data_IF_789859288664
#
_entry.id   IF_789859288664
#
_cell.length_a   1.000
_cell.length_b   1.000
_cell.length_c   1.000
_cell.angle_alpha   90.00
_cell.angle_beta   90.00
_cell.angle_gamma   90.00
#
_symmetry.space_group_name_H-M   'P 1'
#
loop_
_entity.id
_entity.type
_entity.pdbx_description
1 polymer ?
#
# COMPACT_ATOMS: atom_id res chain seq x y z
N UNK A 1 2.51 -13.89 -13.98
CA UNK A 1 2.26 -13.26 -13.05
C UNK A 1 3.31 -12.26 -12.40
N UNK A 2 3.95 -11.08 -12.45
CA UNK A 2 5.69 -10.55 -12.19
C UNK A 2 5.71 -11.43 -10.73
N UNK A 3 7.03 -11.96 -10.63
CA UNK A 3 7.16 -13.15 -9.42
C UNK A 3 7.09 -12.19 -8.18
N UNK A 4 7.12 -10.75 -8.61
CA UNK A 4 6.98 -9.94 -6.95
C UNK A 4 5.37 -9.87 -6.92
N UNK A 5 4.69 -10.22 -7.67
CA UNK A 5 3.26 -10.14 -7.05
C UNK A 5 2.74 -11.70 -6.12
N UNK A 6 2.87 -11.26 -4.77
CA UNK A 6 2.24 -12.76 -4.20
C UNK A 6 1.07 -12.97 -3.92
N UNK A 7 -0.09 -12.09 -3.77
CA UNK A 7 -1.54 -12.48 -3.57
C UNK A 7 -1.80 -11.08 -4.44
N UNK A 8 -3.20 -11.75 -4.95
CA UNK A 8 -4.09 -10.56 -5.40
C UNK A 8 -5.86 -11.26 -5.46
N UNK A 9 -6.25 -10.14 -4.36
CA UNK A 9 -7.51 -10.64 -3.54
C UNK A 9 -8.17 -9.37 -4.33
N UNK A 10 -9.57 -9.73 -4.58
CA UNK A 10 -11.12 -8.97 -4.73
C UNK A 10 -12.53 -9.58 -4.11
N UNK A 11 -12.21 -8.56 -3.79
CA UNK A 11 -13.59 -8.75 -2.55
C UNK A 11 -15.35 -7.66 -3.55
N UNK A 12 -16.56 -8.35 -3.61
CA UNK A 12 -17.36 -6.91 -3.55
C UNK A 12 -17.98 -6.20 -2.76
N UNK A 13 -19.21 -5.92 -3.14
CA UNK A 13 -19.03 -4.61 -1.94
C UNK A 13 -19.24 -4.66 -0.59
N UNK A 14 -19.08 -6.03 -0.02
CA UNK A 14 -19.75 -6.67 1.32
C UNK A 14 -18.80 -7.33 1.29
N UNK A 15 -17.73 -7.12 1.09
CA UNK A 15 -16.22 -8.24 1.24
C UNK A 15 -15.95 -9.53 1.12
N UNK A 16 -17.39 -10.13 0.83
CA UNK A 16 -17.11 -11.43 -0.03
C UNK A 16 -15.94 -11.48 -1.19
N UNK A 17 -15.00 -12.59 -0.75
CA UNK A 17 -14.28 -13.07 -1.58
C UNK A 17 -14.97 -13.27 -3.40
N UNK A 18 -14.61 -12.47 -4.08
CA UNK A 18 -14.97 -12.38 -5.17
C UNK A 18 -14.00 -12.66 -6.18
N UNK A 19 -14.32 -13.75 -7.46
CA UNK A 19 -13.18 -14.38 -8.79
C UNK A 19 -12.88 -13.01 -9.71
N UNK A 20 -12.39 -12.74 -9.86
CA UNK A 20 -11.69 -11.99 -11.38
C UNK A 20 -10.47 -12.38 -12.11
N UNK A 21 -10.96 -12.35 -13.62
CA UNK A 21 -9.79 -12.64 -14.21
C UNK A 21 -8.60 -11.97 -14.00
N UNK A 22 -7.78 -12.67 -13.63
CA UNK A 22 -6.28 -12.30 -13.67
C UNK A 22 -5.34 -12.04 -14.91
N UNK A 23 -4.60 -11.46 -15.45
CA UNK A 23 -4.22 -11.25 -16.72
C UNK A 23 -3.16 -11.13 -16.38
N UNK A 24 -1.89 -12.18 -16.72
CA UNK A 24 -0.44 -11.65 -15.87
C UNK A 24 0.24 -11.38 -17.53
N UNK A 25 0.66 -10.47 -17.60
CA UNK A 25 2.08 -9.60 -18.69
C UNK A 25 3.58 -9.59 -17.73
N UNK A 26 4.55 -9.75 -18.46
CA UNK A 26 6.26 -9.37 -18.43
C UNK A 26 6.46 -8.32 -17.12
N UNK A 27 5.40 -6.99 -16.95
CA UNK A 27 5.75 -5.91 -15.91
C UNK A 27 4.65 -5.76 -15.05
N UNK A 28 3.86 -6.04 -15.85
CA UNK A 28 2.45 -5.71 -14.77
C UNK A 28 1.24 -6.80 -15.21
N UNK A 29 0.43 -7.00 -14.31
CA UNK A 29 -0.99 -7.30 -14.39
C UNK A 29 -2.17 -6.17 -14.90
N UNK A 30 -3.14 -6.95 -15.01
CA UNK A 30 -4.77 -6.26 -15.88
C UNK A 30 -5.50 -7.32 -15.04
N UNK A 31 -6.58 -6.89 -14.94
CA UNK A 31 -7.96 -7.62 -14.40
C UNK A 31 -9.00 -7.46 -15.28
N UNK A 32 -10.15 -7.72 -15.52
CA UNK A 32 -11.23 -8.14 -15.97
C UNK A 32 -12.05 -7.55 -15.15
N UNK A 33 -12.46 -6.08 -14.53
CA UNK A 33 -13.48 -5.81 -13.41
C UNK A 33 -14.58 -6.22 -14.30
N UNK A 34 -15.79 -7.16 -13.19
CA UNK A 34 -16.94 -7.03 -13.27
C UNK A 34 -17.84 -6.08 -12.49
N UNK A 35 -19.33 -6.00 -12.58
CA UNK A 35 -20.04 -4.67 -12.15
C UNK A 35 -19.93 -5.18 -10.49
N UNK A 36 -19.64 -6.40 -9.84
CA UNK A 36 -19.49 -6.47 -8.62
C UNK A 36 -18.49 -6.24 -7.83
N UNK A 37 -17.39 -5.91 -8.14
CA UNK A 37 -16.14 -5.74 -7.72
C UNK A 37 -16.31 -4.29 -7.31
N UNK A 38 -16.07 -4.96 -5.71
CA UNK A 38 -15.89 -3.39 -4.54
C UNK A 38 -14.40 -3.07 -4.28
N UNK A 39 -13.64 -3.92 -3.98
CA UNK A 39 -11.91 -4.04 -3.55
C UNK A 39 -11.34 -4.92 -4.20
N UNK A 40 -10.29 -4.38 -4.25
CA UNK A 40 -8.93 -5.02 -4.11
C UNK A 40 -7.84 -4.94 -2.89
N UNK A 41 -7.27 -6.29 -2.38
CA UNK A 41 -5.71 -6.30 -2.61
C UNK A 41 -4.57 -6.61 -2.65
N UNK A 42 -3.72 -5.78 -2.96
CA UNK A 42 -2.65 -6.80 -3.60
C UNK A 42 -1.69 -6.35 -2.75
N UNK A 43 -0.68 -7.85 -2.55
CA UNK A 43 0.60 -7.69 -2.23
C UNK A 43 1.74 -8.21 -2.84
N UNK A 44 2.52 -6.90 -2.86
CA UNK A 44 4.20 -7.13 -3.81
C UNK A 44 5.35 -7.86 -2.70
N UNK A 45 6.27 -8.35 -2.84
CA UNK A 45 6.97 -8.74 -2.69
C UNK A 45 8.51 -8.60 -3.47
N UNK A 46 9.43 -7.62 -3.32
CA UNK A 46 10.52 -6.74 -4.30
C UNK A 46 11.54 -7.52 -3.78
N UNK A 47 11.64 -8.98 -2.54
CA UNK A 47 12.56 -9.36 -1.94
C UNK A 47 13.60 -8.58 -1.69
N UNK A 48 14.62 -8.71 -0.86
CA UNK A 48 16.27 -8.59 -0.27
C UNK A 48 16.94 -7.53 -1.05
N UNK A 49 16.86 -6.31 -0.06
CA UNK A 49 17.94 -5.70 -0.69
C UNK A 49 19.29 -5.30 -0.04
N UNK A 50 20.20 -5.81 0.10
CA UNK A 50 21.58 -5.52 0.97
C UNK A 50 22.83 -5.09 0.55
N UNK A 51 22.74 -3.96 1.73
CA UNK A 51 24.11 -2.91 1.49
C UNK A 51 25.31 -3.83 1.86
N UNK A 52 26.47 -4.06 1.43
CA UNK A 52 28.00 -4.11 1.89
C UNK A 52 28.51 -3.19 2.85
N UNK A 53 30.02 -3.33 2.58
CA UNK A 53 30.62 -2.43 3.60
C UNK A 53 31.43 -1.58 2.73
N UNK A 54 31.33 -1.86 1.30
CA UNK A 54 32.02 -0.97 0.10
C UNK A 54 30.41 -0.07 0.17
N UNK A 55 29.52 -0.41 0.18
CA UNK A 55 28.45 0.71 0.41
C UNK A 55 27.81 0.00 -1.38
N UNK A 56 27.87 -1.54 -1.91
CA UNK A 56 27.30 -1.35 -3.03
C UNK A 56 25.93 -2.44 -2.53
N UNK A 57 24.96 -2.08 -3.55
CA UNK A 57 23.66 -2.71 -3.34
C UNK A 57 23.74 -4.48 -3.80
N UNK A 58 22.80 -5.07 -3.13
CA UNK A 58 22.84 -6.98 -4.06
C UNK A 58 21.30 -6.92 -3.56
N UNK A 59 20.61 -7.82 -4.26
CA UNK A 59 19.28 -8.31 -4.82
C UNK A 59 19.12 -10.18 -4.05
N UNK A 60 19.90 -9.79 -2.66
CA UNK A 60 20.23 -11.04 -1.51
C UNK A 60 19.91 -10.71 -0.50
N UNK A 61 19.46 -11.99 0.19
CA UNK A 61 19.44 -11.81 1.84
C UNK A 61 20.44 -11.35 2.26
N UNK A 62 20.83 -10.88 4.21
CA UNK A 62 21.97 -10.89 3.74
C UNK A 62 22.70 -11.69 4.53
N UNK A 63 22.49 -12.81 4.86
CA UNK A 63 23.70 -13.76 5.05
C UNK A 63 24.18 -14.34 3.67
N UNK A 64 23.61 -13.77 2.16
CA UNK A 64 24.28 -14.44 1.18
C UNK A 64 25.44 -13.42 0.57
N UNK A 65 25.44 -12.48 1.15
CA UNK A 65 26.27 -11.35 1.06
C UNK A 65 27.84 -11.18 1.79
N UNK A 66 28.67 -11.38 1.42
CA UNK A 66 29.93 -10.96 2.02
C UNK A 66 29.77 -10.22 2.27
N UNK A 67 30.65 -9.41 4.17
CA UNK A 67 30.80 -8.62 4.71
C UNK A 67 29.52 -7.35 4.45
N UNK A 68 28.06 -7.96 4.69
CA UNK A 68 26.83 -6.99 4.52
C UNK A 68 26.56 -6.53 5.57
N UNK A 69 26.49 -4.89 5.50
CA UNK A 69 26.24 -4.09 6.60
C UNK A 69 24.75 -3.45 7.01
N UNK A 70 23.55 -3.57 5.95
CA UNK A 70 22.45 -3.43 6.33
C UNK A 70 21.32 -4.38 5.27
N UNK A 71 20.36 -5.04 5.52
CA UNK A 71 19.60 -5.60 4.69
C UNK A 71 18.16 -4.89 4.72
N UNK A 72 17.63 -4.99 3.50
CA UNK A 72 15.95 -4.84 3.24
C UNK A 72 15.19 -5.86 3.01
N UNK A 73 14.13 -5.89 3.48
CA UNK A 73 13.05 -6.96 3.21
C UNK A 73 12.10 -5.73 2.28
N UNK A 74 11.94 -5.49 1.23
CA UNK A 74 11.13 -4.24 0.73
C UNK A 74 9.77 -5.43 0.50
N UNK A 75 8.38 -5.21 1.05
CA UNK A 75 6.95 -5.76 0.86
C UNK A 75 6.36 -4.32 1.12
N UNK A 76 4.94 -4.34 -0.39
CA UNK A 76 4.01 -3.77 -0.61
C UNK A 76 3.01 -4.30 -0.91
N UNK A 77 1.66 -3.23 -0.21
CA UNK A 77 0.66 -3.35 -0.21
C UNK A 77 -0.22 -2.60 -0.76
N UNK A 78 -1.27 -2.90 -1.64
CA UNK A 78 -2.36 -1.77 -2.30
C UNK A 78 -3.75 -2.55 -1.66
N UNK A 79 -4.40 -1.47 -1.01
CA UNK A 79 -6.01 -1.46 -1.62
C UNK A 79 -6.49 -0.24 -2.42
N UNK A 80 -7.52 -1.16 -3.04
CA UNK A 80 -7.78 -0.10 -4.28
C UNK A 80 -9.30 -0.34 -4.08
N UNK A 81 -10.17 1.06 -3.94
CA UNK A 81 -11.86 1.28 -4.33
C UNK A 81 -11.96 1.06 -6.07
N UNK A 82 -12.88 -0.05 -5.93
CA UNK A 82 -13.21 0.20 -7.46
C UNK A 82 -15.52 0.25 -7.68
N UNK A 83 -15.50 0.46 -6.45
CA UNK A 83 -17.27 0.60 -6.53
C UNK A 83 -17.66 1.73 -5.08
N UNK A 84 -18.71 2.64 -5.58
CA UNK A 84 -19.06 3.75 -4.26
C UNK A 84 -19.48 3.01 -3.55
N UNK A 85 -20.25 1.69 -3.54
CA UNK A 85 -21.16 1.35 -2.19
C UNK A 85 -20.36 0.74 -1.21
N UNK A 86 -19.33 0.72 -1.66
CA UNK A 86 -18.34 -0.27 -0.68
C UNK A 86 -18.64 0.75 0.66
N UNK A 87 -18.65 -0.01 1.89
CA UNK A 87 -18.23 0.63 2.82
C UNK A 87 -16.59 0.30 3.22
N UNK A 88 -16.13 1.63 3.33
CA UNK A 88 -14.55 1.05 4.20
C UNK A 88 -14.18 0.22 5.45
N UNK A 89 -14.19 -0.92 5.51
CA UNK A 89 -13.35 -1.41 6.30
C UNK A 89 -12.02 -1.60 6.18
N UNK A 90 -11.52 -2.94 7.45
CA UNK A 90 -10.31 -3.23 7.51
C UNK A 90 -10.01 -4.51 6.75
N UNK A 91 -8.91 -4.84 6.14
CA UNK A 91 -8.49 -5.98 5.52
C UNK A 91 -7.38 -6.92 6.14
N UNK A 92 -6.79 -6.32 7.45
CA UNK A 92 -5.55 -6.83 8.87
C UNK A 92 -3.99 -6.92 7.84
N UNK A 93 -3.80 -5.92 6.97
CA UNK A 93 -2.75 -6.00 6.63
C UNK A 93 -2.01 -5.38 7.80
N UNK A 94 -0.56 -5.81 7.60
CA UNK A 94 0.94 -5.24 8.80
C UNK A 94 1.00 -4.15 8.94
N UNK A 95 0.66 -2.82 8.01
CA UNK A 95 0.05 -1.71 7.91
C UNK A 95 -0.68 -1.39 6.73
N UNK A 96 -1.66 -0.86 7.17
CA UNK A 96 -3.09 0.09 6.72
C UNK A 96 -3.48 0.81 6.43
N UNK A 97 -4.10 1.77 5.36
CA UNK A 97 -4.87 3.07 5.59
C UNK A 97 -6.69 2.57 4.91
N UNK A 98 -7.34 3.45 5.70
CA UNK A 98 -8.29 2.81 5.82
C UNK A 98 -9.54 4.26 5.60
N UNK A 99 -9.88 4.75 4.61
CA UNK A 99 -10.50 5.88 4.73
C UNK A 99 -11.89 5.91 5.38
N UNK A 100 -12.06 7.24 6.13
CA UNK A 100 -13.42 7.04 6.54
C UNK A 100 -14.85 7.13 6.04
N UNK A 101 -14.42 7.78 4.79
CA UNK A 101 -15.81 6.85 3.58
C UNK A 101 -14.96 6.67 2.22
N UNK A 102 -15.78 6.19 1.72
CA UNK A 102 -15.97 5.90 0.28
C UNK A 102 -14.85 6.72 -0.68
N UNK A 103 -13.57 6.12 -1.11
CA UNK A 103 -13.23 8.07 -1.39
C UNK A 103 -13.42 7.78 -3.04
N UNK A 104 -14.36 6.55 -3.74
CA UNK A 104 -14.85 7.38 -4.91
C UNK A 104 -16.28 7.49 -4.68
N UNK A 105 -16.72 8.48 -3.84
CA UNK A 105 -18.08 9.29 -3.14
C UNK A 105 -17.05 10.79 -3.08
N UNK A 106 -16.05 11.21 -3.46
CA UNK A 106 -15.45 12.38 -3.07
C UNK A 106 -15.05 13.33 -4.61
N UNK A 107 -14.65 13.84 -5.10
CA UNK A 107 -14.44 14.98 -5.80
C UNK A 107 -12.72 15.75 -5.34
N UNK A 108 -12.25 15.83 -6.79
CA UNK A 108 -11.18 16.74 -6.03
C UNK A 108 -11.20 17.87 -5.69
N UNK A 109 -10.44 18.13 -4.54
CA UNK A 109 -10.24 19.01 -3.66
C UNK A 109 -11.13 18.90 -2.23
N UNK A 110 -12.09 18.19 -2.30
CA UNK A 110 -12.27 17.00 -0.94
C UNK A 110 -11.66 17.07 0.08
N UNK A 111 -11.85 17.12 1.13
CA UNK A 111 -11.14 16.57 2.04
C UNK A 111 -12.00 15.31 2.65
N UNK A 112 -10.69 14.06 3.35
CA UNK A 112 -11.78 12.58 4.07
C UNK A 112 -10.68 12.37 5.29
N UNK A 113 -11.03 12.34 5.95
CA UNK A 113 -10.40 11.39 7.06
C UNK A 113 -9.88 10.39 6.80
N UNK A 114 -8.52 9.28 6.98
CA UNK A 114 -8.22 8.47 6.93
C UNK A 114 -7.55 8.41 8.18
N UNK A 115 -7.35 6.88 8.78
CA UNK A 115 -6.46 5.91 9.53
C UNK A 115 -6.18 5.13 9.51
N UNK A 116 -4.70 5.24 9.81
CA UNK A 116 -3.42 4.01 9.52
C UNK A 116 -3.58 3.16 10.94
N UNK A 117 -3.56 1.69 10.43
CA UNK A 117 -2.97 0.88 11.25
C UNK A 117 -1.62 0.31 10.87
N UNK A 118 -0.95 0.22 12.16
CA UNK A 118 0.52 -0.93 12.05
C UNK A 118 -0.01 -1.76 13.29
N UNK A 119 -0.12 -3.21 12.68
CA UNK A 119 0.07 -4.53 13.60
C UNK A 119 -1.65 -4.56 14.18
N UNK A 120 -2.49 -4.30 13.12
CA UNK A 120 -3.61 -4.08 13.19
C UNK A 120 -4.03 -3.46 15.02
N UNK A 121 -2.79 -2.31 14.83
CA UNK A 121 -3.72 -0.83 16.05
C UNK A 121 -3.36 0.47 15.44
N UNK A 122 -4.05 1.13 15.78
CA UNK A 122 -4.39 3.00 15.27
C UNK A 122 -2.59 3.00 15.43
N UNK A 123 -1.74 3.70 14.31
CA UNK A 123 -0.63 3.61 14.03
C UNK A 123 -0.51 5.18 14.38
N UNK A 124 -0.17 5.85 15.71
CA UNK A 124 0.20 7.24 16.16
C UNK A 124 1.60 7.97 15.39
N UNK A 125 1.48 8.73 14.45
CA UNK A 125 2.56 9.69 14.11
C UNK A 125 2.91 8.65 13.07
N UNK A 126 1.96 8.21 12.22
CA UNK A 126 2.54 7.08 11.08
C UNK A 126 3.15 8.35 10.08
N UNK A 127 4.56 7.89 9.32
CA UNK A 127 5.03 8.55 8.03
C UNK A 127 4.01 8.89 6.96
N UNK A 128 3.06 9.21 6.55
CA UNK A 128 2.28 9.67 5.59
C UNK A 128 2.61 10.39 4.44
N UNK A 129 2.77 9.74 2.96
CA UNK A 129 2.74 10.50 2.02
C UNK A 129 1.36 10.55 1.46
N UNK A 130 0.73 11.99 1.04
CA UNK A 130 -0.28 12.21 1.00
C UNK A 130 -0.60 11.92 -0.55
N UNK A 131 0.48 12.29 -1.67
CA UNK A 131 0.16 12.11 -2.57
C UNK A 131 1.39 11.47 -3.51
N UNK A 132 1.42 10.01 -3.64
CA UNK A 132 2.35 9.45 -3.70
C UNK A 132 2.79 9.25 -5.15
N UNK A 133 1.90 10.08 -5.78
CA UNK A 133 2.24 10.11 -8.14
C UNK A 133 2.80 11.44 -8.09
N UNK A 134 2.38 12.48 -7.07
CA UNK A 134 3.10 13.44 -7.62
C UNK A 134 4.40 14.34 -6.35
N UNK A 135 4.21 13.85 -5.19
CA UNK A 135 4.84 14.51 -4.05
C UNK A 135 5.82 12.81 -3.27
N UNK A 136 6.05 12.58 -3.28
CA UNK A 136 6.54 11.58 -2.82
C UNK A 136 7.73 11.62 -1.38
N UNK A 137 7.57 13.38 -1.59
CA UNK A 137 8.59 13.50 -0.30
C UNK A 137 8.28 14.01 0.62
N UNK A 138 7.07 14.92 0.62
CA UNK A 138 5.96 15.62 1.06
C UNK A 138 6.05 15.00 2.53
N UNK A 139 6.31 14.28 3.11
CA UNK A 139 6.16 13.58 4.24
C UNK A 139 5.54 14.11 5.63
N UNK A 140 3.89 13.79 5.66
CA UNK A 140 3.42 14.27 6.94
C UNK A 140 3.15 13.48 7.55
N UNK A 141 2.65 13.31 9.21
CA UNK A 141 1.92 12.45 10.05
C UNK A 141 0.83 12.48 10.33
N UNK A 142 0.76 10.88 10.53
CA UNK A 142 -1.10 11.05 11.55
C UNK A 142 -1.16 11.68 12.78
N UNK A 143 -2.37 11.79 13.05
CA UNK A 143 -2.26 12.32 14.53
C UNK A 143 -1.72 11.13 15.65
N UNK A 144 -1.96 11.28 17.02
CA UNK A 144 -1.69 10.64 18.13
C UNK A 144 -2.85 9.31 18.21
N UNK A 145 -4.04 9.45 17.20
CA UNK A 145 -4.60 8.10 16.84
C UNK A 145 -4.74 7.62 15.81
N UNK A 146 -3.59 7.87 15.11
CA UNK A 146 -3.34 7.38 13.73
C UNK A 146 -4.27 8.27 12.31
N UNK A 147 -4.58 9.20 13.06
CA UNK A 147 -5.56 9.45 11.87
C UNK A 147 -4.88 10.80 11.17
N UNK A 148 -5.12 10.84 9.82
CA UNK A 148 -5.21 12.56 9.10
C UNK A 148 -6.17 12.79 8.25
N UNK A 149 -6.19 13.97 7.92
CA UNK A 149 -6.81 14.89 7.01
C UNK A 149 -6.06 14.53 5.71
N UNK A 150 -6.74 14.15 4.33
CA UNK A 150 -6.06 14.14 2.87
C UNK A 150 -6.93 15.00 1.96
N UNK A 151 -6.68 15.11 1.29
CA UNK A 151 -7.47 15.74 -0.32
C UNK A 151 -7.18 15.00 -0.96
N UNK A 152 -7.90 15.10 -1.81
CA UNK A 152 -8.24 14.24 -3.37
C UNK A 152 -7.58 15.11 -3.94
N UNK A 153 -6.41 14.68 -4.34
CA UNK A 153 -5.56 15.96 -5.64
C UNK A 153 -6.05 15.74 -7.09
N UNK A 154 -6.60 14.48 -7.50
CA UNK A 154 -7.03 14.50 -8.68
C UNK A 154 -8.24 14.14 -9.24
N UNK A 155 -8.93 14.45 -10.74
CA UNK A 155 -9.88 13.64 -11.34
C UNK A 155 -8.90 12.93 -12.28
N UNK A 156 -8.83 11.73 -11.34
CA UNK A 156 -8.20 10.47 -12.14
C UNK A 156 -7.49 9.86 -10.49
N UNK A 157 -6.51 8.99 -11.25
CA UNK A 157 -5.60 8.26 -10.07
C UNK A 157 -5.63 8.73 -8.82
N UNK A 158 -5.70 8.57 -7.85
CA UNK A 158 -5.28 9.14 -6.20
C UNK A 158 -4.41 8.24 -5.50
N UNK A 159 -3.43 8.71 -4.80
CA UNK A 159 -2.55 7.24 -4.17
C UNK A 159 -2.23 7.66 -2.86
N UNK A 160 -2.48 7.72 -1.65
CA UNK A 160 -1.57 8.09 -0.35
C UNK A 160 -1.25 6.66 -0.03
N UNK A 161 0.11 7.11 0.51
CA UNK A 161 0.95 5.85 0.99
C UNK A 161 1.65 6.08 2.29
N UNK A 162 1.92 5.06 3.00
CA UNK A 162 2.85 5.15 4.34
C UNK A 162 3.89 3.92 4.08
N UNK A 163 5.48 4.22 4.61
CA UNK A 163 6.38 3.59 4.92
C UNK A 163 6.56 3.61 5.86
N UNK A 164 7.11 2.04 6.65
CA UNK A 164 7.23 2.00 7.82
C UNK A 164 8.55 0.80 7.90
N UNK A 165 9.72 1.23 8.33
CA UNK A 165 10.56 0.04 8.73
C UNK A 165 10.38 -1.07 10.10
N UNK A 166 10.15 -1.83 9.83
CA UNK A 166 10.20 -3.34 11.26
C UNK A 166 11.43 -3.73 11.27
N UNK A 167 12.01 -3.50 12.46
CA UNK A 167 12.96 -4.41 13.06
C UNK A 167 13.07 -5.63 12.89
N UNK A 168 13.99 -6.49 12.68
CA UNK A 168 13.74 -8.14 12.93
C UNK A 168 15.01 -8.28 14.21
N UNK A 169 15.29 -9.69 14.77
CA UNK A 169 15.64 -9.97 15.38
C UNK A 169 17.65 -10.09 15.03
N UNK A 170 17.68 -10.57 13.49
CA UNK A 170 18.99 -10.34 13.32
C UNK A 170 19.49 -8.59 12.91
N UNK A 171 20.43 -8.20 13.62
CA UNK A 171 21.30 -7.51 13.80
C UNK A 171 21.12 -6.66 12.16
N UNK A 172 20.61 -5.59 11.23
CA UNK A 172 21.12 -5.17 10.38
C UNK A 172 20.44 -5.42 9.51
N UNK A 173 19.51 -5.88 9.71
CA UNK A 173 18.06 -6.32 9.00
C UNK A 173 16.78 -5.88 9.47
N UNK A 174 15.80 -5.42 8.38
CA UNK A 174 14.95 -5.21 8.37
C UNK A 174 13.60 -5.08 7.19
N UNK A 175 12.42 -5.74 8.25
CA UNK A 175 11.07 -5.78 7.01
C UNK A 175 10.94 -4.07 6.45
N UNK A 176 10.88 -3.52 5.53
CA UNK A 176 10.23 -1.85 5.18
C UNK A 176 8.98 -2.55 4.17
N UNK A 177 7.91 -1.88 5.11
CA UNK A 177 6.38 -2.27 4.49
C UNK A 177 6.10 -0.60 4.04
N UNK A 178 5.69 -0.40 2.46
CA UNK A 178 4.77 0.53 1.93
C UNK A 178 3.30 -0.16 1.61
N UNK A 179 2.18 0.57 2.09
CA UNK A 179 1.27 0.75 2.47
C UNK A 179 0.39 1.39 1.09
N UNK A 180 -0.83 1.12 0.30
CA UNK A 180 -1.13 2.84 -0.20
C UNK A 180 -2.59 1.93 -0.32
N UNK A 181 -3.06 3.35 -0.57
CA UNK A 181 -4.52 3.46 -0.75
C UNK A 181 -4.67 3.86 -1.97
N UNK A 182 -5.87 3.19 -3.16
CA UNK A 182 -5.86 4.15 -4.71
C UNK A 182 -7.27 3.81 -4.74
N UNK A 183 -7.17 4.69 -5.61
CA UNK A 183 -9.02 5.18 -6.08
C UNK A 183 -8.74 5.81 -7.22
N UNK A 184 -9.35 5.89 -8.06
CA UNK A 184 -9.86 6.17 -9.49
C UNK A 184 -11.31 7.33 -9.28
N UNK A 185 -11.20 8.91 -9.55
CA UNK A 185 -11.56 9.63 -9.37
C UNK A 185 -12.00 9.34 -11.05
N UNK A 186 -13.33 9.14 -12.26
CA UNK A 186 -13.91 9.70 -13.40
C UNK A 186 -14.23 11.09 -13.47
N UNK A 187 -13.52 11.35 -14.54
CA UNK A 187 -14.21 12.52 -15.12
C UNK A 187 -15.20 12.36 -15.41
N UNK A 188 -16.29 13.97 -15.22
CA UNK A 188 -17.55 13.89 -15.58
C UNK A 188 -17.50 14.20 -16.86
#
# INVERSE_FOLDING_TARGET
>A
MPSMVKSFEAYDVAYNPLNVKVIPHEHNVTIEKNEMLGTTATTFDYGYFTKDKDGKMHKAMMKDVPNAVKSTHAVKYNVNYWNAAVKPERLNMPIEIVPSVNPLTLRKGDTYEIQVFKDGMPYANAPLIKDVLNDLTNESQADAQGKAMVTVAANGVNVVGVEVAFPTETKGEQTKYFSSLSFTIQPE
#
